data_IF_918222446796
#
_entry.id   IF_918222446796
#
_cell.length_a   1.000
_cell.length_b   1.000
_cell.length_c   1.000
_cell.angle_alpha   90.00
_cell.angle_beta   90.00
_cell.angle_gamma   90.00
#
_symmetry.space_group_name_H-M   'P 1'
#
loop_
_entity.id
_entity.type
_entity.pdbx_description
1 polymer ?
#
# COMPACT_ATOMS: atom_id res chain seq x y z
N UNK A 1 -4.09 -12.39 -4.86
CA UNK A 1 -3.62 -11.45 -5.44
C UNK A 1 -3.10 -10.84 -4.43
N UNK A 2 -1.86 -10.12 -4.09
CA UNK A 2 -1.11 -9.43 -3.35
C UNK A 2 -2.30 -7.95 -2.87
N UNK A 3 -2.61 -8.25 -1.23
CA UNK A 3 -3.45 -6.93 -1.31
C UNK A 3 -3.33 -5.42 -1.26
N UNK A 4 -2.01 -5.03 -1.07
CA UNK A 4 -1.26 -4.19 -0.89
C UNK A 4 -1.52 -3.08 -2.08
N UNK A 5 -1.24 -3.89 -3.62
CA UNK A 5 -1.62 -3.59 -4.44
C UNK A 5 -3.24 -2.86 -4.66
N UNK A 6 -3.78 -3.76 -4.66
CA UNK A 6 -5.26 -3.52 -4.34
C UNK A 6 -5.62 -2.59 -3.61
N UNK A 7 -5.52 -2.61 -2.22
CA UNK A 7 -5.85 -1.21 -1.41
C UNK A 7 -5.40 -0.06 -2.26
N UNK A 8 -3.68 0.45 -2.17
CA UNK A 8 -3.27 1.18 -2.97
C UNK A 8 -4.14 1.59 -4.06
N UNK A 9 -4.59 0.87 -5.07
CA UNK A 9 -5.46 1.33 -6.49
C UNK A 9 -6.52 1.96 -5.78
N UNK A 10 -7.41 1.16 -4.59
CA UNK A 10 -8.57 1.39 -3.95
C UNK A 10 -8.45 3.01 -3.55
N UNK A 11 -7.03 3.56 -2.91
CA UNK A 11 -7.22 4.64 -2.26
C UNK A 11 -6.99 5.78 -3.02
N UNK A 12 -6.28 5.70 -4.23
CA UNK A 12 -6.27 6.76 -5.38
C UNK A 12 -7.06 6.85 -5.93
N UNK A 13 -8.33 5.59 -6.43
CA UNK A 13 -9.11 6.07 -7.44
C UNK A 13 -10.57 5.87 -7.03
N UNK A 14 -10.68 5.76 -5.63
CA UNK A 14 -12.16 5.24 -4.91
C UNK A 14 -12.96 4.23 -5.71
N UNK A 15 -12.27 3.49 -6.49
CA UNK A 15 -13.38 2.68 -6.88
C UNK A 15 -13.29 1.18 -5.96
N UNK A 16 -14.25 0.48 -6.06
CA UNK A 16 -14.66 -0.49 -5.28
C UNK A 16 -13.82 -1.97 -4.94
N UNK A 17 -13.27 -2.96 -4.11
CA UNK A 17 -12.18 -3.81 -3.82
C UNK A 17 -12.55 -4.86 -5.64
N UNK A 18 -13.43 -5.06 -5.64
CA UNK A 18 -14.43 -6.02 -6.52
C UNK A 18 -13.72 -5.33 -8.41
N UNK A 19 -14.07 -3.86 -8.25
CA UNK A 19 -13.86 -3.58 -9.31
C UNK A 19 -12.01 -3.72 -10.13
N UNK A 20 -11.54 -3.02 -8.42
CA UNK A 20 -10.08 -3.12 -8.81
C UNK A 20 -9.58 -4.92 -8.90
N UNK A 21 -9.83 -5.70 -8.26
CA UNK A 21 -9.46 -7.20 -8.56
C UNK A 21 -9.66 -7.45 -9.97
N UNK A 22 -10.97 -7.04 -10.75
CA UNK A 22 -11.33 -7.58 -12.06
C UNK A 22 -10.54 -6.89 -12.85
N UNK A 23 -10.00 -5.80 -12.54
CA UNK A 23 -9.05 -4.70 -13.61
C UNK A 23 -7.92 -5.37 -13.40
N UNK A 24 -7.15 -5.64 -12.37
CA UNK A 24 -5.96 -6.25 -12.19
C UNK A 24 -5.93 -7.70 -12.72
N UNK A 25 -7.02 -8.61 -12.76
CA UNK A 25 -7.04 -9.99 -13.21
C UNK A 25 -6.91 -10.00 -14.77
N UNK A 26 -8.15 -9.21 -15.38
CA UNK A 26 -8.23 -8.80 -17.13
C UNK A 26 -6.66 -8.23 -17.61
N UNK A 27 -6.18 -7.37 -16.74
CA UNK A 27 -4.79 -7.14 -16.88
C UNK A 27 -3.64 -8.05 -17.29
N UNK A 28 -3.57 -8.59 -16.19
CA UNK A 28 -2.46 -10.04 -15.76
C UNK A 28 -3.18 -10.52 -17.31
N UNK A 29 -4.54 -11.35 -17.88
CA UNK A 29 -4.72 -12.03 -18.77
C UNK A 29 -4.07 -11.49 -20.23
N UNK A 30 -4.28 -10.15 -20.22
CA UNK A 30 -4.27 -9.60 -21.60
C UNK A 30 -2.58 -9.78 -21.21
N UNK A 31 -1.95 -9.00 -21.12
CA UNK A 31 -0.32 -9.78 -20.92
C UNK A 31 -0.18 -11.14 -20.75
N UNK A 32 -0.76 -12.36 -20.29
CA UNK A 32 -0.60 -13.54 -20.40
C UNK A 32 -0.95 -13.89 -22.02
N UNK A 33 -1.76 -13.40 -22.46
CA UNK A 33 -2.36 -13.91 -23.95
C UNK A 33 -1.29 -12.82 -24.66
N UNK A 34 -0.86 -11.83 -24.47
CA UNK A 34 0.46 -11.29 -25.42
C UNK A 34 1.26 -11.83 -25.41
N UNK A 35 2.32 -12.24 -24.45
CA UNK A 35 3.14 -13.20 -24.57
C UNK A 35 3.12 -14.34 -24.96
N UNK A 36 2.42 -15.47 -24.38
CA UNK A 36 1.92 -16.40 -25.38
C UNK A 36 1.97 -16.48 -26.83
N UNK A 37 1.38 -15.32 -27.52
CA UNK A 37 1.42 -15.04 -29.49
C UNK A 37 3.03 -13.99 -29.71
N UNK A 38 3.47 -14.30 -28.42
CA UNK A 38 5.31 -14.26 -28.59
C UNK A 38 4.95 -12.43 -29.53
N UNK A 39 3.90 -12.10 -28.73
CA UNK A 39 3.72 -10.07 -28.94
C UNK A 39 4.35 -9.65 -27.73
N UNK A 40 5.16 -8.11 -27.91
CA UNK A 40 5.64 -7.59 -27.26
C UNK A 40 4.47 -6.58 -26.26
N UNK A 41 4.50 -6.41 -25.01
CA UNK A 41 3.89 -5.42 -24.58
C UNK A 41 3.99 -4.43 -24.23
N UNK A 42 4.15 -3.25 -24.40
CA UNK A 42 4.92 -2.24 -24.27
C UNK A 42 4.45 -0.88 -23.53
N UNK A 43 4.72 -1.16 -22.01
CA UNK A 43 4.03 -0.48 -21.12
C UNK A 43 4.70 1.41 -20.94
N UNK A 44 4.19 2.62 -21.19
CA UNK A 44 4.80 3.60 -21.18
C UNK A 44 5.67 3.91 -19.60
N UNK A 45 6.32 4.83 -19.54
CA UNK A 45 6.57 4.59 -18.31
C UNK A 45 7.06 3.80 -17.33
N UNK A 46 6.67 2.80 -17.65
CA UNK A 46 7.19 1.73 -17.01
C UNK A 46 7.93 0.49 -17.25
N UNK A 47 7.69 0.21 -18.77
CA UNK A 47 8.75 -1.20 -19.31
C UNK A 47 7.79 -1.96 -20.24
N UNK A 48 8.90 -2.69 -21.15
CA UNK A 48 8.40 -3.42 -22.23
C UNK A 48 8.29 -5.07 -21.71
N UNK A 49 7.46 -5.69 -21.80
CA UNK A 49 6.77 -7.11 -21.46
C UNK A 49 7.49 -7.70 -22.89
N UNK A 50 8.35 -9.07 -22.77
CA UNK A 50 8.99 -9.40 -23.95
C UNK A 50 9.10 -11.01 -23.88
N UNK A 51 9.08 -11.89 -24.74
CA UNK A 51 9.41 -13.10 -24.73
C UNK A 51 10.92 -13.28 -25.35
N UNK A 52 11.82 -14.41 -24.93
CA UNK A 52 13.16 -14.76 -24.74
C UNK A 52 12.77 -16.41 -24.97
N UNK A 53 13.73 -16.78 -26.22
CA UNK A 53 13.68 -17.94 -26.11
C UNK A 53 15.08 -18.28 -26.10
N UNK A 54 15.20 -19.65 -25.03
CA UNK A 54 16.13 -19.63 -24.35
C UNK A 54 16.83 -21.01 -25.23
N UNK A 55 17.58 -21.64 -25.77
CA UNK A 55 18.18 -22.37 -26.80
C UNK A 55 18.48 -23.55 -25.55
N UNK A 56 17.95 -25.08 -26.12
CA UNK A 56 18.47 -26.25 -25.36
C UNK A 56 20.11 -26.27 -24.60
N UNK A 57 20.10 -26.28 -23.17
CA UNK A 57 21.81 -26.60 -22.80
C UNK A 57 21.98 -27.39 -22.26
N UNK A 58 22.82 -27.93 -22.04
CA UNK A 58 23.85 -29.23 -20.75
C UNK A 58 23.86 -27.76 -19.65
N UNK A 59 22.77 -28.40 -18.04
CA UNK A 59 23.31 -27.85 -17.02
C UNK A 59 23.79 -28.90 -16.01
N UNK A 60 23.73 -28.34 -14.72
CA UNK A 60 24.09 -29.12 -13.78
C UNK A 60 23.16 -29.51 -12.46
N UNK A 61 22.76 -30.26 -12.31
CA UNK A 61 21.91 -30.30 -10.57
C UNK A 61 22.71 -29.83 -9.83
N UNK A 62 21.99 -28.53 -8.89
CA UNK A 62 23.10 -28.09 -7.98
C UNK A 62 22.83 -29.09 -6.55
N UNK A 63 21.88 -29.86 -6.30
CA UNK A 63 21.96 -30.91 -5.47
C UNK A 63 23.05 -32.30 -5.38
N UNK A 64 22.81 -32.56 -6.72
CA UNK A 64 23.42 -34.27 -7.02
C UNK A 64 24.73 -34.13 -7.97
N UNK A 65 25.22 -33.04 -8.56
CA UNK A 65 25.84 -32.44 -9.19
C UNK A 65 26.12 -33.54 -10.99
N UNK A 66 25.14 -33.77 -11.12
CA UNK A 66 25.02 -34.55 -12.47
C UNK A 66 24.54 -33.70 -13.31
N UNK A 67 24.58 -34.12 -14.91
CA UNK A 67 24.56 -33.26 -16.07
C UNK A 67 23.04 -33.69 -16.00
N UNK A 68 22.31 -32.67 -16.02
CA UNK A 68 21.20 -32.59 -16.96
C UNK A 68 20.87 -31.92 -18.40
N UNK A 69 20.11 -32.22 -19.00
CA UNK A 69 19.58 -31.74 -20.47
C UNK A 69 18.64 -30.68 -19.97
N UNK A 70 18.67 -29.57 -20.29
CA UNK A 70 17.79 -28.27 -20.23
C UNK A 70 16.82 -28.02 -21.56
N UNK A 71 16.32 -28.58 -21.98
CA UNK A 71 15.65 -28.16 -23.13
C UNK A 71 15.04 -26.66 -23.71
N UNK A 72 14.85 -26.73 -24.50
CA UNK A 72 14.60 -25.32 -25.67
C UNK A 72 13.11 -24.73 -24.36
N UNK A 73 13.70 -23.34 -24.32
CA UNK A 73 11.89 -23.18 -23.46
C UNK A 73 11.98 -21.51 -23.96
N UNK A 74 10.61 -20.50 -23.83
CA UNK A 74 10.10 -19.50 -24.05
C UNK A 74 9.68 -18.98 -22.64
N UNK A 75 10.83 -17.71 -22.13
CA UNK A 75 10.70 -17.41 -20.44
C UNK A 75 10.41 -15.79 -20.65
N UNK A 76 9.40 -15.17 -20.04
CA UNK A 76 8.77 -13.63 -20.03
C UNK A 76 9.86 -13.25 -19.42
N UNK A 77 10.37 -11.78 -20.15
CA UNK A 77 11.46 -10.70 -19.43
C UNK A 77 10.54 -9.49 -19.94
N UNK A 78 10.71 -8.63 -18.28
CA UNK A 78 10.77 -7.16 -18.50
C UNK A 78 11.74 -6.85 -18.44
N UNK A 79 11.67 -5.48 -19.55
CA UNK A 79 12.65 -4.35 -18.91
C UNK A 79 11.79 -3.20 -19.10
N UNK A 80 12.50 -2.85 -17.90
CA UNK A 80 12.09 -1.33 -17.45
C UNK A 80 12.29 -0.46 -18.13
N UNK A 81 11.76 0.51 -18.33
CA UNK A 81 12.33 1.97 -19.01
C UNK A 81 13.35 3.00 -18.58
N UNK A 82 13.69 3.59 -18.92
CA UNK A 82 14.60 4.79 -18.66
C UNK A 82 13.96 5.76 -17.65
N UNK A 83 13.08 5.87 -18.35
CA UNK A 83 11.94 6.93 -17.15
C UNK A 83 11.40 6.04 -16.06
N UNK A 84 11.66 5.00 -15.54
CA UNK A 84 11.10 4.41 -14.32
C UNK A 84 12.32 4.17 -13.50
N UNK A 85 12.70 5.66 -12.99
CA UNK A 85 13.15 6.27 -11.63
C UNK A 85 12.75 5.83 -10.73
N UNK A 86 13.64 4.75 -9.59
CA UNK A 86 13.12 4.27 -8.28
C UNK A 86 14.54 5.38 -7.63
N UNK A 87 13.28 6.49 -6.86
CA UNK A 87 14.47 7.59 -6.04
C UNK A 87 13.96 6.60 -4.47
N UNK A 88 14.90 6.05 -4.15
CA UNK A 88 14.54 5.23 -2.91
C UNK A 88 14.60 6.13 -1.43
N UNK A 89 13.18 5.87 -1.04
CA UNK A 89 12.87 7.00 0.20
C UNK A 89 13.99 7.40 1.08
N UNK A 90 14.54 8.52 1.08
CA UNK A 90 15.43 9.02 1.65
C UNK A 90 15.48 8.43 3.49
N UNK A 91 14.51 7.96 3.86
CA UNK A 91 14.47 7.16 5.10
C UNK A 91 15.38 6.14 5.10
N UNK A 92 15.22 5.54 4.05
CA UNK A 92 16.59 4.05 3.95
C UNK A 92 18.09 4.53 3.34
N UNK A 93 18.46 5.48 3.16
CA UNK A 93 19.67 6.00 3.54
C UNK A 93 20.27 6.52 4.62
N UNK A 94 19.27 6.56 5.71
CA UNK A 94 20.27 6.86 6.96
C UNK A 94 20.14 5.87 7.69
N UNK A 95 19.96 4.47 7.74
CA UNK A 95 20.33 3.23 8.22
C UNK A 95 21.64 2.92 8.14
N UNK A 96 22.10 3.29 6.98
CA UNK A 96 23.53 3.05 6.28
C UNK A 96 24.55 3.84 6.60
N UNK A 97 24.44 4.52 7.70
CA UNK A 97 26.03 5.59 8.32
C UNK A 97 27.26 4.68 8.69
N UNK A 98 28.36 4.94 8.48
CA UNK A 98 29.36 4.00 8.70
C UNK A 98 30.17 3.96 10.12
N UNK A 99 29.78 2.52 10.58
CA UNK A 99 30.22 2.25 11.95
C UNK A 99 31.86 2.35 12.28
N UNK A 100 31.92 3.29 12.54
CA UNK A 100 33.44 3.65 13.08
C UNK A 100 33.29 2.70 14.77
N UNK A 101 34.63 1.88 14.71
CA UNK A 101 34.91 0.94 15.93
C UNK A 101 34.67 1.17 16.75
N UNK A 102 34.08 -0.12 17.39
CA UNK A 102 33.75 -0.32 19.19
C UNK A 102 33.81 -1.90 19.43
N UNK A 103 34.29 -2.52 20.32
CA UNK A 103 35.35 -3.95 20.50
C UNK A 103 34.08 -4.69 20.62
N UNK A 104 34.45 -6.33 20.79
CA UNK A 104 34.09 -7.26 20.54
C UNK A 104 33.36 -7.57 21.57
N UNK A 105 32.31 -7.84 22.33
CA UNK A 105 32.15 -8.81 23.91
C UNK A 105 30.67 -9.73 23.51
N UNK A 106 31.17 -10.74 22.68
CA UNK A 106 30.37 -11.93 23.35
C UNK A 106 28.78 -12.20 23.38
N UNK A 107 28.25 -13.10 22.33
CA UNK A 107 27.04 -13.88 22.28
C UNK A 107 26.76 -14.74 23.52
N UNK A 108 25.40 -15.09 24.38
CA UNK A 108 24.54 -16.09 23.45
C UNK A 108 22.97 -15.46 23.99
N UNK A 109 22.20 -16.27 23.08
CA UNK A 109 21.25 -17.07 22.86
C UNK A 109 19.65 -16.12 22.34
N UNK A 110 19.54 -17.59 20.91
CA UNK A 110 18.05 -17.25 20.47
C UNK A 110 16.63 -17.31 21.12
N UNK A 111 16.02 -16.25 20.82
CA UNK A 111 14.79 -16.58 21.17
C UNK A 111 13.64 -15.40 20.61
N UNK A 112 12.88 -16.20 19.85
CA UNK A 112 11.83 -15.91 18.69
C UNK A 112 11.82 -13.91 18.58
N UNK A 113 11.22 -13.85 16.95
CA UNK A 113 10.52 -12.37 16.55
C UNK A 113 9.44 -12.49 17.06
N UNK A 114 9.24 -10.29 18.00
CA UNK A 114 8.52 -9.93 18.65
C UNK A 114 7.26 -10.33 18.28
N UNK A 115 5.97 -10.35 18.88
CA UNK A 115 4.65 -10.32 18.30
C UNK A 115 4.72 -8.79 17.68
N UNK A 116 3.78 -9.02 16.84
CA UNK A 116 3.69 -7.33 15.63
C UNK A 116 3.00 -6.40 17.14
N UNK A 117 3.56 -5.44 16.69
CA UNK A 117 3.08 -3.96 17.63
C UNK A 117 1.83 -4.04 16.92
N UNK A 118 0.75 -4.51 18.59
CA UNK A 118 -0.97 -3.76 17.96
C UNK A 118 -0.80 -2.34 17.81
N UNK A 119 0.43 -1.58 17.83
CA UNK A 119 0.18 -0.11 16.76
C UNK A 119 0.08 0.20 15.51
N UNK A 120 0.32 -1.16 14.61
CA UNK A 120 -0.14 -0.93 13.36
C UNK A 120 -0.99 -1.66 12.94
N UNK A 121 -2.71 -1.60 14.05
CA UNK A 121 -4.05 -1.56 13.68
C UNK A 121 -4.68 0.20 14.11
N UNK A 122 -3.85 1.05 14.22
CA UNK A 122 -4.33 2.16 14.64
C UNK A 122 -3.91 3.23 13.23
N UNK A 123 -3.89 2.94 12.23
CA UNK A 123 -4.19 4.05 11.28
C UNK A 123 -5.87 4.12 11.40
N UNK A 124 -5.99 4.92 12.99
CA UNK A 124 -7.61 5.56 12.82
C UNK A 124 -6.99 6.89 12.28
N UNK A 125 -7.93 7.15 11.37
CA UNK A 125 -7.36 8.67 10.87
C UNK A 125 -8.74 9.49 11.58
N UNK A 126 -7.37 10.23 12.26
CA UNK A 126 -7.41 10.94 13.43
C UNK A 126 -7.70 12.39 13.38
N UNK A 127 -8.64 12.48 12.66
CA UNK A 127 -9.03 13.54 12.52
C UNK A 127 -9.83 14.39 13.19
N UNK A 128 -9.14 15.35 13.86
CA UNK A 128 -9.76 15.62 15.58
C UNK A 128 -10.55 17.16 14.81
N UNK A 129 -11.67 17.30 15.43
CA UNK A 129 -12.82 17.89 15.44
C UNK A 129 -12.82 18.48 16.84
N UNK A 130 -13.39 19.98 16.64
CA UNK A 130 -13.52 20.64 17.96
C UNK A 130 -15.20 20.87 17.96
N UNK A 131 -15.70 20.55 19.17
CA UNK A 131 -16.83 20.72 19.47
C UNK A 131 -17.33 21.17 20.76
N UNK A 132 -18.44 21.56 20.76
CA UNK A 132 -18.87 22.89 22.01
C UNK A 132 -19.78 21.94 22.70
N UNK A 133 -19.73 21.35 23.91
CA UNK A 133 -20.77 20.94 24.89
C UNK A 133 -20.26 21.75 26.21
N UNK A 134 -21.39 21.90 26.43
CA UNK A 134 -21.50 22.74 27.69
C UNK A 134 -21.07 24.61 27.90
N UNK A 135 -20.37 24.86 26.45
CA UNK A 135 -19.93 26.51 26.35
C UNK A 135 -18.39 25.98 26.80
N UNK A 136 -17.49 25.02 26.61
CA UNK A 136 -16.11 24.66 26.64
C UNK A 136 -15.87 24.17 25.50
N UNK A 137 -14.83 23.88 24.97
CA UNK A 137 -14.60 23.39 23.71
C UNK A 137 -13.13 22.41 23.57
N UNK A 138 -14.00 21.38 23.40
CA UNK A 138 -13.48 19.92 23.59
C UNK A 138 -12.60 19.06 22.11
N UNK A 139 -11.96 18.82 22.25
CA UNK A 139 -11.33 18.49 21.05
C UNK A 139 -11.60 16.63 20.92
N UNK A 140 -11.85 16.23 20.05
CA UNK A 140 -12.58 14.64 19.61
C UNK A 140 -12.25 14.16 18.62
N UNK A 141 -12.10 13.00 18.66
CA UNK A 141 -11.57 12.38 17.19
C UNK A 141 -12.77 12.11 16.40
N UNK A 142 -12.83 12.09 15.00
CA UNK A 142 -14.12 11.74 14.38
C UNK A 142 -14.84 10.41 14.40
N UNK A 143 -14.19 9.91 14.76
CA UNK A 143 -15.26 8.48 15.59
C UNK A 143 -15.72 8.41 16.55
N UNK A 144 -15.12 9.49 17.43
CA UNK A 144 -16.01 9.42 18.45
C UNK A 144 -16.79 10.80 18.82
N UNK A 145 -17.27 11.45 17.76
CA UNK A 145 -18.14 12.19 17.42
C UNK A 145 -19.79 11.63 18.03
N UNK A 146 -19.89 10.37 17.23
CA UNK A 146 -21.19 9.77 17.75
C UNK A 146 -20.94 9.28 18.84
N UNK A 147 -20.43 9.20 19.68
CA UNK A 147 -20.59 9.13 20.83
C UNK A 147 -20.84 9.95 21.90
N UNK A 148 -20.29 10.84 21.87
CA UNK A 148 -20.38 12.42 22.11
C UNK A 148 -21.50 12.77 22.13
N UNK A 149 -22.50 12.21 21.22
CA UNK A 149 -24.34 12.40 21.35
C UNK A 149 -24.25 13.31 20.57
N UNK A 150 -23.26 14.23 19.39
CA UNK A 150 -23.80 15.56 18.50
C UNK A 150 -24.72 15.15 17.64
N UNK A 151 -25.41 16.40 17.83
CA UNK A 151 -27.00 16.81 17.02
C UNK A 151 -26.76 17.67 16.01
N UNK A 152 -27.55 17.60 14.92
CA UNK A 152 -27.49 18.24 13.81
C UNK A 152 -26.97 19.51 14.32
N UNK A 153 -27.72 19.73 15.26
CA UNK A 153 -27.55 21.77 15.37
C UNK A 153 -26.53 22.18 16.47
N UNK A 154 -25.57 21.21 16.70
CA UNK A 154 -24.52 21.10 17.91
C UNK A 154 -23.10 22.19 16.79
N UNK A 155 -22.85 23.06 16.85
CA UNK A 155 -21.44 23.67 16.82
C UNK A 155 -20.21 22.74 16.60
N UNK A 156 -19.55 22.75 15.59
CA UNK A 156 -18.08 21.55 15.34
C UNK A 156 -17.26 22.94 14.35
N UNK A 157 -16.10 22.10 15.03
CA UNK A 157 -15.33 23.86 14.33
C UNK A 157 -14.15 22.46 13.95
N UNK A 158 -13.22 22.41 12.94
CA UNK A 158 -12.05 21.66 12.10
C UNK A 158 -11.38 22.43 11.45
N UNK A 159 -10.06 22.79 11.74
CA UNK A 159 -8.56 23.37 10.97
C UNK A 159 -8.72 23.72 9.54
N UNK A 160 -9.10 22.22 9.01
CA UNK A 160 -8.66 21.80 7.39
C UNK A 160 -10.10 21.51 6.92
N UNK A 161 -11.58 21.42 7.82
CA UNK A 161 -12.90 21.33 6.80
C UNK A 161 -13.52 22.63 6.85
N UNK A 162 -13.70 22.92 8.01
CA UNK A 162 -14.48 23.88 7.89
C UNK A 162 -13.89 24.92 8.41
N UNK A 163 -12.76 25.81 8.51
CA UNK A 163 -11.79 27.16 9.12
C UNK A 163 -12.68 28.02 10.29
N UNK A 164 -14.06 27.67 10.38
CA UNK A 164 -14.56 28.03 11.28
C UNK A 164 -15.68 27.63 11.75
N UNK A 165 -16.51 27.78 12.92
CA UNK A 165 -17.22 26.91 13.77
C UNK A 165 -18.68 26.93 12.64
N UNK A 166 -19.15 25.65 12.47
CA UNK A 166 -20.12 25.65 12.07
C UNK A 166 -20.90 24.70 12.49
N UNK A 167 -22.30 24.53 11.97
CA UNK A 167 -23.32 23.62 12.57
C UNK A 167 -22.95 22.04 11.89
N UNK A 168 -23.23 21.60 12.88
CA UNK A 168 -22.67 20.13 12.26
C UNK A 168 -23.83 19.63 11.32
N UNK A 169 -24.89 19.84 10.66
CA UNK A 169 -25.87 19.27 9.26
C UNK A 169 -25.47 20.63 8.31
N UNK A 170 -24.37 21.74 8.43
CA UNK A 170 -24.13 22.29 7.35
C UNK A 170 -22.79 21.88 7.14
N UNK A 171 -22.33 20.88 7.59
CA UNK A 171 -21.21 19.90 7.05
C UNK A 171 -21.37 18.89 6.12
N UNK A 172 -21.11 18.91 5.05
CA UNK A 172 -21.45 17.51 4.65
C UNK A 172 -21.05 16.04 4.57
N UNK A 173 -19.23 16.53 5.54
CA UNK A 173 -18.57 15.47 5.74
C UNK A 173 -19.08 14.74 7.13
N UNK A 174 -19.76 15.09 8.21
CA UNK A 174 -20.68 14.83 9.26
C UNK A 174 -21.57 14.71 8.57
N UNK A 175 -22.57 14.60 7.18
CA UNK A 175 -23.49 14.24 7.08
C UNK A 175 -24.16 13.04 7.07
N UNK A 176 -22.78 11.46 7.01
CA UNK A 176 -23.54 10.39 7.61
C UNK A 176 -23.38 9.98 8.90
N UNK A 177 -23.23 10.79 9.75
CA UNK A 177 -23.26 10.58 10.64
C UNK A 177 -24.58 10.43 11.67
N UNK A 178 -25.70 11.56 10.78
CA UNK A 178 -26.54 11.43 11.31
C UNK A 178 -28.03 10.88 10.40
N UNK A 179 -27.38 10.38 9.25
CA UNK A 179 -28.07 9.63 8.67
C UNK A 179 -28.21 7.88 8.82
N UNK A 180 -27.43 7.70 10.21
CA UNK A 180 -26.94 5.91 10.33
C UNK A 180 -27.86 6.24 11.71
N UNK A 181 -28.75 7.32 11.94
CA UNK A 181 -29.44 7.58 13.19
C UNK A 181 -30.90 7.29 13.05
N UNK A 182 -31.80 6.58 11.76
CA UNK A 182 -33.11 6.56 11.99
C UNK A 182 -33.49 5.26 11.24
#
# INVERSE_FOLDING_TARGET
MNPEVSQYIQNVTGFSKTTVEMVLESFFKFVQIRLTNRSDVNIPKFGTFSVRFLKARKGRNPKTEEEIDIPDSYKPKLKFSKNFDIEPDPALKAELEPVEDLPVAIAPDSKLPPPIPTELLQQETNRSWYIQIAGQPIEVAEDQLLEKGILPTSPVWNQEITGSWKLAKDVPELAYLFQKAA
#
